data_IF_255797950245
#
_entry.id   IF_255797950245
#
_cell.length_a   1.000
_cell.length_b   1.000
_cell.length_c   1.000
_cell.angle_alpha   90.00
_cell.angle_beta   90.00
_cell.angle_gamma   90.00
#
_symmetry.space_group_name_H-M   'P 1'
#
loop_
_entity.id
_entity.type
_entity.pdbx_description
1 polymer ?
#
# COMPACT_ATOMS: atom_id res chain seq x y z
N UNK A 1 12.51 -4.26 10.27
CA UNK A 1 12.18 -4.16 9.16
C UNK A 1 13.45 -4.43 8.10
N UNK A 2 13.38 -5.36 7.22
CA UNK A 2 14.20 -5.92 6.09
C UNK A 2 13.84 -5.07 4.74
N UNK A 3 12.62 -4.60 4.83
CA UNK A 3 11.94 -4.23 3.44
C UNK A 3 12.04 -2.45 2.99
N UNK A 4 12.41 -2.27 1.74
CA UNK A 4 12.77 -0.95 1.89
C UNK A 4 11.62 -0.36 0.79
N UNK A 5 11.68 0.48 0.46
CA UNK A 5 11.19 1.51 -0.66
C UNK A 5 11.46 0.86 -2.36
N UNK A 6 10.55 0.48 -3.37
CA UNK A 6 11.14 0.34 -4.48
C UNK A 6 11.63 -1.19 -4.56
N UNK A 7 11.36 -2.31 -3.38
CA UNK A 7 11.24 -3.85 -3.52
C UNK A 7 10.03 -4.31 -4.19
N UNK A 8 10.61 -5.42 -4.89
CA UNK A 8 9.29 -6.20 -5.18
C UNK A 8 8.81 -7.38 -3.96
N UNK A 9 7.66 -7.47 -4.08
CA UNK A 9 7.02 -8.28 -2.78
C UNK A 9 5.69 -9.12 -3.01
N UNK A 10 6.06 -10.07 -2.45
CA UNK A 10 4.58 -11.24 -2.74
C UNK A 10 3.82 -11.33 -1.62
N UNK A 11 2.69 -10.84 -1.74
CA UNK A 11 1.84 -11.12 -0.72
C UNK A 11 1.16 -12.38 -0.30
N UNK A 12 1.61 -12.76 1.08
CA UNK A 12 1.37 -14.47 1.78
C UNK A 12 -0.04 -14.85 1.91
N UNK A 13 -0.75 -13.82 2.53
CA UNK A 13 -1.63 -13.99 3.38
C UNK A 13 -2.92 -13.19 3.37
N UNK A 14 -3.91 -13.37 3.61
CA UNK A 14 -4.68 -12.21 3.77
C UNK A 14 -5.51 -12.00 2.19
N UNK A 15 -6.66 -11.22 1.99
CA UNK A 15 -7.30 -10.87 0.79
C UNK A 15 -6.62 -11.00 -1.21
N UNK A 16 -5.45 -10.67 -0.78
CA UNK A 16 -4.74 -10.39 -2.23
C UNK A 16 -3.33 -11.57 -2.00
N UNK A 17 -3.85 -12.88 -1.35
CA UNK A 17 -2.60 -13.73 -1.22
C UNK A 17 -2.17 -14.16 -2.90
N UNK A 18 -1.05 -14.25 -3.27
CA UNK A 18 -0.53 -14.48 -4.48
C UNK A 18 -0.29 -13.83 -5.16
N UNK A 19 -0.44 -12.65 -4.83
CA UNK A 19 -0.29 -11.29 -5.80
C UNK A 19 0.99 -10.28 -5.31
N UNK A 20 1.69 -10.08 -6.37
CA UNK A 20 3.38 -9.24 -6.57
C UNK A 20 2.76 -8.06 -6.55
N UNK A 21 3.28 -7.13 -5.89
CA UNK A 21 3.48 -5.56 -6.53
C UNK A 21 4.82 -5.04 -5.63
N UNK A 22 4.94 -3.37 -6.27
CA UNK A 22 6.22 -2.91 -6.05
C UNK A 22 5.65 -1.78 -4.64
N UNK A 23 7.01 -1.82 -3.81
CA UNK A 23 6.45 -1.28 -2.28
C UNK A 23 6.51 0.09 -2.59
N UNK A 24 6.00 1.21 -2.49
CA UNK A 24 5.58 2.69 -2.36
C UNK A 24 5.96 3.22 -1.18
N UNK A 25 5.58 2.79 -0.17
CA UNK A 25 5.93 3.63 1.47
C UNK A 25 6.33 2.27 2.66
N UNK A 26 6.75 2.51 3.55
CA UNK A 26 7.12 1.99 4.36
C UNK A 26 6.93 2.41 5.88
N UNK A 27 6.21 2.22 6.23
CA UNK A 27 6.31 2.66 7.78
C UNK A 27 6.59 2.14 9.15
N UNK A 28 8.27 2.03 9.41
CA UNK A 28 9.32 1.41 10.27
C UNK A 28 8.23 1.31 11.75
N UNK A 29 7.67 2.59 12.09
CA UNK A 29 6.98 2.66 13.38
C UNK A 29 5.73 1.71 13.87
N UNK A 30 5.36 1.61 12.49
CA UNK A 30 4.11 0.61 12.99
C UNK A 30 3.89 -1.07 12.03
N UNK A 31 5.59 -1.32 11.48
CA UNK A 31 5.61 -2.39 10.84
C UNK A 31 5.24 -2.87 9.53
N UNK A 32 4.36 -1.54 8.84
CA UNK A 32 3.38 -1.23 7.91
C UNK A 32 4.12 -0.87 6.36
N UNK A 33 3.48 -1.43 5.15
CA UNK A 33 3.78 -1.04 4.09
C UNK A 33 2.75 -1.11 3.17
N UNK A 34 3.13 -0.04 2.37
CA UNK A 34 2.35 0.39 1.19
C UNK A 34 2.57 0.13 -0.40
N UNK A 35 1.96 -0.73 -0.65
CA UNK A 35 2.12 -1.84 -1.73
C UNK A 35 0.88 -0.92 -3.17
N UNK A 36 1.48 -0.32 -4.06
CA UNK A 36 0.56 -0.20 -5.21
C UNK A 36 -0.36 -0.82 -5.67
N UNK A 37 -1.59 -0.57 -5.89
CA UNK A 37 -2.92 -1.31 -6.19
C UNK A 37 -3.55 -2.17 -5.08
N UNK A 38 -2.56 -2.36 -4.26
CA UNK A 38 -3.69 -3.24 -3.13
C UNK A 38 -3.82 -2.29 -1.71
N UNK A 39 -5.14 -2.71 -1.41
CA UNK A 39 -6.04 -2.53 -0.18
C UNK A 39 -6.64 -1.42 -0.19
N UNK A 40 -6.93 -0.81 -1.20
CA UNK A 40 -7.65 0.27 -1.96
C UNK A 40 -8.40 0.73 -1.27
N UNK A 41 -8.40 2.31 -0.88
CA UNK A 41 -9.71 2.54 0.42
C UNK A 41 -10.15 3.64 -0.39
N UNK A 42 -11.91 4.17 -0.39
CA UNK A 42 -12.65 4.94 -0.61
C UNK A 42 -12.56 6.00 0.12
N UNK A 43 -11.97 7.34 0.30
CA UNK A 43 -11.80 8.06 1.04
C UNK A 43 -12.88 9.64 0.25
N UNK A 44 -13.86 9.69 0.77
CA UNK A 44 -14.49 10.96 0.49
C UNK A 44 -13.67 11.92 1.07
N UNK A 45 -13.45 13.03 0.38
CA UNK A 45 -12.53 14.17 0.82
C UNK A 45 -13.29 15.52 0.66
N UNK A 46 -13.97 15.91 1.96
CA UNK A 46 -14.77 16.94 1.76
C UNK A 46 -14.31 18.28 1.24
N UNK A 47 -14.77 19.51 0.40
CA UNK A 47 -14.20 20.42 -0.08
C UNK A 47 -13.67 20.99 1.54
N UNK A 48 -12.27 21.85 0.92
CA UNK A 48 -11.87 22.85 2.04
C UNK A 48 -12.30 23.96 1.85
N UNK A 49 -13.19 24.54 0.59
CA UNK A 49 -13.31 25.77 0.46
C UNK A 49 -14.69 25.90 -0.41
N UNK A 50 -15.28 26.92 -0.20
CA UNK A 50 -16.83 27.02 -0.89
C UNK A 50 -17.18 26.56 -2.23
N UNK A 51 -16.13 26.97 -2.71
CA UNK A 51 -16.00 26.86 -4.25
C UNK A 51 -15.44 25.64 -4.74
N UNK A 52 -14.98 24.99 -4.14
CA UNK A 52 -14.30 23.39 -4.12
C UNK A 52 -15.29 22.23 -4.32
N UNK A 53 -15.37 21.76 -5.53
CA UNK A 53 -16.17 19.93 -5.40
C UNK A 53 -15.25 18.82 -4.57
N UNK A 54 -16.48 18.60 -3.69
CA UNK A 54 -15.79 17.32 -2.95
C UNK A 54 -15.57 16.22 -3.81
N UNK A 55 -14.19 15.50 -4.41
CA UNK A 55 -13.98 14.33 -4.74
C UNK A 55 -14.04 13.19 -4.03
N UNK A 56 -13.49 11.95 -4.94
CA UNK A 56 -13.64 10.85 -4.45
C UNK A 56 -12.07 10.56 -4.66
N UNK A 57 -11.41 10.19 -3.46
CA UNK A 57 -10.05 10.14 -3.77
C UNK A 57 -10.02 8.25 -3.42
N UNK A 58 -9.50 7.41 -4.01
CA UNK A 58 -8.68 6.03 -3.98
C UNK A 58 -7.29 6.62 -3.60
N UNK A 59 -7.61 5.91 -2.36
CA UNK A 59 -5.52 5.84 -1.86
C UNK A 59 -5.54 4.08 -1.49
N UNK A 60 -4.23 3.59 -1.82
CA UNK A 60 -3.63 2.46 -1.33
C UNK A 60 -3.43 2.33 0.19
N UNK A 61 -3.82 1.02 0.67
CA UNK A 61 -4.34 0.90 1.91
C UNK A 61 -2.66 0.30 2.89
N UNK A 62 -1.96 0.80 3.88
CA UNK A 62 -1.16 -0.44 4.44
C UNK A 62 -1.63 -1.73 4.37
N UNK A 63 -0.48 -2.19 4.15
CA UNK A 63 -0.44 -3.73 5.06
C UNK A 63 0.39 -4.44 5.64
N UNK A 64 0.38 -5.44 6.53
CA UNK A 64 1.41 -5.46 7.90
C UNK A 64 2.51 -6.31 7.01
N UNK A 65 3.52 -5.88 7.54
CA UNK A 65 4.91 -7.13 6.91
C UNK A 65 4.95 -8.57 6.88
N UNK A 66 4.41 -8.96 8.36
CA UNK A 66 4.14 -10.39 8.15
C UNK A 66 3.20 -11.24 7.56
N UNK A 67 2.50 -10.57 6.51
CA UNK A 67 1.84 -10.91 5.45
C UNK A 67 1.82 -10.64 4.12
N UNK A 68 3.32 -10.36 3.81
CA UNK A 68 4.48 -9.84 2.41
C UNK A 68 5.55 -10.74 3.12
N UNK A 69 6.19 -11.19 1.61
CA UNK A 69 7.57 -11.61 1.50
C UNK A 69 8.40 -11.08 0.10
N UNK A 70 10.08 -10.88 0.73
CA UNK A 70 10.32 -10.14 -0.29
C UNK A 70 10.36 -11.18 -1.49
N UNK A 71 9.84 -10.70 -2.82
CA UNK A 71 9.94 -11.37 -4.17
C UNK A 71 11.34 -11.02 -5.01
N UNK A 72 12.53 -11.28 -4.33
CA UNK A 72 13.74 -10.99 -5.09
C UNK A 72 13.34 -11.61 -6.99
N UNK A 73 13.35 -11.01 -7.50
CA UNK A 73 13.87 -10.57 -9.12
C UNK A 73 15.02 -9.93 -9.41
N UNK A 74 16.01 -11.27 -9.02
CA UNK A 74 17.33 -9.94 -9.56
C UNK A 74 17.36 -10.05 -11.32
N UNK A 75 17.77 -9.15 -11.47
CA UNK A 75 18.94 -8.88 -12.44
C UNK A 75 20.16 -7.63 -12.38
#
# INVERSE_FOLDING_TARGET
MKIKKGHQVKIISGKYKGSKGKVLSVCQKTNKVTIENFNIKTKHVKPKRDEEKGYIKKIEGPIHQSNIKIDNLTN
#
